data_IF_225947399299
#
_entry.id   IF_225947399299
#
_cell.length_a   1.000
_cell.length_b   1.000
_cell.length_c   1.000
_cell.angle_alpha   90.00
_cell.angle_beta   90.00
_cell.angle_gamma   90.00
#
_symmetry.space_group_name_H-M   'P 1'
#
loop_
_entity.id
_entity.type
_entity.pdbx_description
1 polymer ?
#
# COMPACT_ATOMS: atom_id res chain seq x y z
N UNK A 1 10.45 3.92 8.01
CA UNK A 1 10.62 4.82 6.92
C UNK A 1 9.29 6.36 7.49
N UNK A 2 9.75 7.72 7.71
CA UNK A 2 8.87 8.31 8.12
C UNK A 2 8.42 9.28 6.55
N UNK A 3 7.58 9.47 6.56
CA UNK A 3 7.35 11.00 5.61
C UNK A 3 6.49 11.71 6.08
N UNK A 4 6.88 13.07 6.09
CA UNK A 4 6.50 13.95 6.74
C UNK A 4 6.60 15.01 5.95
N UNK A 5 5.97 16.14 6.46
CA UNK A 5 5.87 17.42 5.89
C UNK A 5 6.96 18.39 6.12
N UNK A 6 8.26 17.94 4.99
CA UNK A 6 9.20 18.86 5.04
C UNK A 6 9.02 20.19 4.92
N UNK A 7 8.21 20.92 4.25
CA UNK A 7 7.89 22.24 4.21
C UNK A 7 7.95 23.25 5.32
N UNK A 8 7.15 22.65 6.32
CA UNK A 8 6.23 23.26 7.37
C UNK A 8 7.46 22.09 9.03
N UNK A 9 7.86 21.26 8.68
CA UNK A 9 8.55 20.53 9.91
C UNK A 9 9.43 21.49 10.19
N UNK A 10 10.17 21.56 11.70
CA UNK A 10 11.19 22.00 12.09
C UNK A 10 12.05 21.07 11.43
N UNK A 11 13.47 21.98 11.48
CA UNK A 11 14.72 20.51 11.63
C UNK A 11 15.68 20.55 12.71
N UNK A 12 14.77 19.82 13.67
CA UNK A 12 15.14 19.42 14.73
C UNK A 12 16.24 17.94 14.72
N UNK A 13 17.59 18.18 14.86
CA UNK A 13 18.25 16.60 15.12
C UNK A 13 18.78 16.27 16.74
N UNK A 14 18.93 14.94 17.00
CA UNK A 14 18.65 14.59 17.97
C UNK A 14 20.33 15.03 18.91
N UNK A 15 21.25 15.45 18.16
CA UNK A 15 22.17 15.38 19.01
C UNK A 15 23.39 16.61 17.40
N UNK A 16 23.58 17.99 17.55
CA UNK A 16 24.11 19.13 16.85
C UNK A 16 25.37 18.62 16.09
N UNK A 17 26.07 17.62 17.08
CA UNK A 17 27.47 17.48 16.95
C UNK A 17 28.00 16.14 16.44
N UNK A 18 26.92 15.02 15.77
CA UNK A 18 27.31 13.84 15.21
C UNK A 18 26.37 12.87 15.20
N UNK A 19 24.69 12.95 15.35
CA UNK A 19 23.96 11.97 15.09
C UNK A 19 22.80 12.59 14.00
N UNK A 20 23.23 11.52 12.97
CA UNK A 20 21.94 12.11 11.97
C UNK A 20 20.52 11.62 12.14
N UNK A 21 20.54 11.08 13.55
CA UNK A 21 18.84 11.19 13.51
C UNK A 21 17.98 12.66 13.53
N UNK A 22 17.07 13.06 13.17
CA UNK A 22 15.88 13.59 13.13
C UNK A 22 14.99 13.60 14.21
N UNK A 23 14.39 14.39 14.48
CA UNK A 23 13.34 14.65 15.50
C UNK A 23 11.93 15.49 14.46
N UNK A 24 11.15 14.40 14.14
CA UNK A 24 9.88 15.06 13.49
C UNK A 24 8.91 15.11 14.61
N UNK A 25 8.17 15.84 14.38
CA UNK A 25 6.87 16.41 15.39
C UNK A 25 5.79 15.47 14.72
N UNK A 26 5.05 14.76 15.14
CA UNK A 26 4.09 13.49 14.83
C UNK A 26 3.11 14.56 13.82
N UNK A 27 2.47 15.77 14.41
CA UNK A 27 1.93 16.45 13.54
C UNK A 27 2.12 16.73 12.11
N UNK A 28 3.58 16.77 11.99
CA UNK A 28 4.03 16.58 10.45
C UNK A 28 4.30 15.28 9.95
N UNK A 29 3.86 14.17 10.57
CA UNK A 29 4.19 12.82 9.70
C UNK A 29 2.62 12.44 9.34
N UNK A 30 2.86 12.37 7.85
CA UNK A 30 2.06 11.84 6.55
C UNK A 30 1.99 10.42 6.71
N UNK A 31 2.80 9.99 6.62
CA UNK A 31 2.56 8.49 6.85
C UNK A 31 3.95 7.40 7.12
N UNK A 32 3.88 6.53 7.84
CA UNK A 32 5.28 5.96 8.08
C UNK A 32 5.18 4.20 6.95
N UNK A 33 5.84 3.89 6.65
CA UNK A 33 6.43 2.51 5.73
C UNK A 33 7.60 1.70 6.46
N UNK A 34 6.97 0.73 6.94
CA UNK A 34 8.04 0.11 7.34
C UNK A 34 8.70 -1.08 5.95
N UNK A 35 9.85 -0.97 5.82
CA UNK A 35 10.54 -1.54 5.01
C UNK A 35 11.64 -2.97 5.74
N UNK A 36 11.60 -3.72 4.73
CA UNK A 36 11.62 -5.34 4.95
C UNK A 36 12.43 -5.86 3.62
N UNK A 37 13.44 -6.46 3.70
CA UNK A 37 14.54 -7.32 2.73
C UNK A 37 13.45 -8.78 2.21
N UNK A 38 13.23 -9.28 3.03
CA UNK A 38 12.44 -10.57 2.50
C UNK A 38 11.22 -10.36 3.69
N UNK A 39 9.97 -10.70 3.21
CA UNK A 39 8.78 -10.77 4.24
C UNK A 39 8.16 -12.04 4.13
N UNK A 40 8.05 -12.00 5.35
CA UNK A 40 7.59 -13.60 5.76
C UNK A 40 6.54 -13.77 7.43
N UNK A 41 6.63 -14.71 8.31
CA UNK A 41 5.93 -14.79 9.27
C UNK A 41 6.78 -13.77 10.39
N UNK A 42 7.65 -13.70 10.32
CA UNK A 42 8.23 -13.09 11.74
C UNK A 42 8.23 -11.35 11.17
N UNK A 43 9.23 -11.64 9.97
CA UNK A 43 9.64 -9.99 9.56
C UNK A 43 7.89 -9.09 9.40
N UNK A 44 6.77 -9.94 8.77
CA UNK A 44 4.97 -9.24 9.16
C UNK A 44 4.85 -9.09 10.41
N UNK A 45 5.52 -9.70 11.12
CA UNK A 45 4.81 -9.49 13.06
C UNK A 45 5.54 -8.38 13.26
N UNK A 46 6.98 -8.43 12.92
CA UNK A 46 7.79 -7.35 13.38
C UNK A 46 7.22 -5.92 12.34
N UNK A 47 7.22 -5.81 11.16
CA UNK A 47 6.53 -4.60 10.71
C UNK A 47 5.23 -4.03 11.67
N UNK A 48 4.32 -4.95 11.65
CA UNK A 48 2.81 -4.55 12.52
C UNK A 48 2.94 -4.42 13.85
N UNK A 49 4.02 -4.58 14.35
CA UNK A 49 3.92 -4.51 16.14
C UNK A 49 4.57 -3.01 15.79
N UNK A 50 5.37 -2.67 14.51
CA UNK A 50 6.26 -1.56 14.87
C UNK A 50 5.06 -0.22 14.30
N UNK A 51 4.70 -0.58 13.63
CA UNK A 51 3.00 0.25 12.66
C UNK A 51 2.31 0.32 14.05
N UNK A 52 1.94 -0.43 15.36
CA UNK A 52 0.62 -0.32 15.86
C UNK A 52 1.40 0.37 17.61
N UNK A 53 2.31 0.05 17.57
CA UNK A 53 3.55 1.30 18.41
C UNK A 53 3.35 2.41 17.92
N UNK A 54 3.74 2.83 16.97
CA UNK A 54 3.31 4.39 15.67
C UNK A 54 1.66 4.83 16.24
N UNK A 55 0.59 3.90 15.99
CA UNK A 55 -0.58 3.56 16.41
C UNK A 55 -1.00 4.17 17.56
N UNK A 56 -0.30 3.52 18.39
CA UNK A 56 -0.30 4.13 20.05
C UNK A 56 0.34 5.30 20.63
N UNK A 57 1.17 5.95 19.47
CA UNK A 57 1.95 7.32 19.90
C UNK A 57 0.85 8.01 19.44
N UNK A 58 -0.27 8.11 17.71
CA UNK A 58 -0.13 9.30 17.55
C UNK A 58 -1.60 9.02 18.09
N UNK A 59 -2.12 7.98 18.86
CA UNK A 59 -3.82 8.45 19.47
C UNK A 59 -3.46 8.93 20.66
N UNK A 60 -2.93 9.72 20.77
CA UNK A 60 -2.29 11.04 21.52
C UNK A 60 -2.33 11.89 21.19
N UNK A 61 -2.81 12.33 20.04
CA UNK A 61 -2.76 13.68 19.13
C UNK A 61 -4.11 14.08 18.69
N UNK A 62 -5.02 14.98 19.14
CA UNK A 62 -6.22 15.20 18.69
C UNK A 62 -5.81 16.03 17.11
N UNK A 63 -6.02 15.28 16.09
CA UNK A 63 -5.84 15.82 14.67
C UNK A 63 -6.93 16.86 14.34
N UNK A 64 -6.88 18.46 15.23
CA UNK A 64 -7.75 19.24 15.14
C UNK A 64 -6.34 20.30 14.82
N UNK A 65 -7.06 20.76 13.46
CA UNK A 65 -6.56 21.62 12.98
C UNK A 65 -6.38 21.01 11.51
N UNK A 66 -5.94 21.83 10.27
CA UNK A 66 -5.92 21.48 8.66
C UNK A 66 -5.23 20.38 8.23
N UNK A 67 -5.05 19.17 8.95
CA UNK A 67 -4.32 18.03 9.38
C UNK A 67 -5.34 16.66 9.52
N UNK A 68 -6.82 16.96 9.35
CA UNK A 68 -7.74 15.96 10.61
C UNK A 68 -7.34 14.54 9.67
N UNK A 69 -6.53 13.82 8.95
CA UNK A 69 -6.25 12.97 8.80
C UNK A 69 -4.95 11.86 8.98
N UNK A 70 -5.61 10.74 10.06
CA UNK A 70 -4.26 9.83 10.49
C UNK A 70 -3.57 9.38 9.33
N UNK A 71 -2.16 9.47 9.96
CA UNK A 71 -0.73 9.11 9.03
C UNK A 71 -0.76 7.62 8.81
N UNK A 72 -0.69 7.53 7.40
CA UNK A 72 -0.65 6.38 6.53
C UNK A 72 0.37 5.41 6.94
N UNK A 73 -0.21 3.73 6.67
CA UNK A 73 0.73 2.67 7.18
C UNK A 73 1.06 1.72 6.22
N UNK A 74 2.35 1.90 5.68
CA UNK A 74 3.25 0.78 4.57
C UNK A 74 3.63 -0.37 5.24
N UNK A 75 3.43 -1.52 4.49
CA UNK A 75 4.89 -2.01 4.42
C UNK A 75 5.52 -2.45 3.13
N UNK A 76 6.63 -2.58 3.01
CA UNK A 76 7.03 -2.80 1.75
C UNK A 76 8.24 -3.49 1.75
N UNK A 77 8.45 -4.86 0.86
CA UNK A 77 9.68 -5.51 1.07
C UNK A 77 9.78 -5.78 -0.28
N UNK A 78 11.49 -6.32 -0.20
CA UNK A 78 11.56 -6.46 -1.84
C UNK A 78 11.62 -8.30 -1.82
N UNK A 79 11.35 -8.81 -1.47
CA UNK A 79 10.94 -9.92 -2.03
C UNK A 79 9.92 -10.93 -0.92
N UNK A 80 8.87 -11.77 -1.10
CA UNK A 80 8.16 -12.74 -0.31
C UNK A 80 9.28 -13.83 -0.11
N UNK A 81 8.88 -14.36 1.13
CA UNK A 81 9.65 -15.61 1.38
C UNK A 81 8.91 -16.70 0.91
N UNK A 82 9.11 -17.53 -0.38
CA UNK A 82 7.78 -18.55 -0.62
C UNK A 82 7.54 -19.95 0.02
N UNK A 83 8.25 -19.99 1.46
CA UNK A 83 7.91 -21.29 2.33
C UNK A 83 6.79 -20.32 3.46
N UNK A 84 7.18 -19.32 3.38
CA UNK A 84 5.89 -18.28 4.67
C UNK A 84 4.62 -18.63 4.35
N UNK A 85 3.87 -19.53 5.36
CA UNK A 85 2.48 -19.77 4.98
C UNK A 85 1.35 -18.80 5.74
N UNK A 86 2.20 -17.49 6.57
CA UNK A 86 1.46 -16.41 7.16
C UNK A 86 0.87 -16.95 8.59
N UNK A 87 1.03 -17.91 9.24
CA UNK A 87 -0.17 -18.32 10.25
C UNK A 87 -0.92 -19.37 9.58
N UNK A 88 -0.39 -19.99 8.54
CA UNK A 88 -1.69 -20.83 8.13
C UNK A 88 -2.41 -19.76 6.76
N UNK A 89 -2.36 -18.71 6.88
CA UNK A 89 -3.05 -17.62 6.42
C UNK A 89 -2.61 -17.64 4.43
N UNK A 90 -1.84 -18.46 4.35
CA UNK A 90 -1.35 -18.17 3.03
C UNK A 90 -0.16 -17.18 2.38
N UNK A 91 -0.75 -15.73 2.52
CA UNK A 91 -0.88 -14.85 2.17
C UNK A 91 -0.46 -13.55 3.05
N UNK A 92 0.35 -12.55 2.75
CA UNK A 92 0.20 -12.07 3.85
C UNK A 92 -0.48 -11.00 4.23
N UNK A 93 -1.55 -10.19 3.20
CA UNK A 93 -3.23 -9.76 3.62
C UNK A 93 -4.28 -10.30 3.85
N UNK A 94 -4.29 -12.19 3.92
CA UNK A 94 -5.04 -12.71 4.54
C UNK A 94 -4.90 -12.25 5.91
N UNK A 95 -3.32 -12.53 6.17
CA UNK A 95 -2.76 -12.49 7.70
C UNK A 95 -3.51 -11.42 8.32
N UNK A 96 -3.48 -9.95 7.57
CA UNK A 96 -3.42 -9.21 8.12
C UNK A 96 -5.27 -8.37 8.30
N UNK A 97 -5.95 -9.88 7.93
CA UNK A 97 -7.38 -8.96 7.94
C UNK A 97 -8.11 -9.22 9.56
N UNK A 98 -8.89 -8.48 9.86
CA UNK A 98 -9.68 -8.29 10.70
C UNK A 98 -9.97 -9.56 11.38
N UNK A 99 -10.36 -10.46 10.70
CA UNK A 99 -10.35 -11.64 10.67
C UNK A 99 -9.18 -12.93 11.53
N UNK A 100 -8.24 -12.87 11.15
CA UNK A 100 -6.87 -13.38 11.35
C UNK A 100 -6.58 -12.55 13.10
N UNK A 101 -7.50 -12.08 13.56
CA UNK A 101 -7.20 -11.14 14.76
C UNK A 101 -6.06 -10.09 14.78
N UNK A 102 -5.79 -9.56 13.72
CA UNK A 102 -4.53 -8.50 13.60
C UNK A 102 -5.11 -7.01 14.30
N UNK A 103 -4.57 -6.53 14.73
CA UNK A 103 -4.79 -5.61 16.31
C UNK A 103 -4.04 -3.68 15.27
N UNK A 104 -3.49 -4.62 14.18
CA UNK A 104 -3.12 -3.45 13.48
C UNK A 104 -2.76 -3.78 11.63
N UNK A 105 -4.02 -2.67 11.29
CA UNK A 105 -4.12 -3.30 9.26
C UNK A 105 -3.29 -1.53 8.49
N UNK A 106 -2.17 -2.41 8.05
CA UNK A 106 -1.46 -1.47 7.09
C UNK A 106 -2.31 -0.97 6.69
N UNK A 107 -2.28 0.22 5.68
CA UNK A 107 -3.31 0.84 4.65
C UNK A 107 -2.66 0.01 3.26
N UNK A 108 -1.48 -0.49 2.90
CA UNK A 108 -1.17 -1.08 1.99
C UNK A 108 0.18 -1.81 2.57
N UNK A 109 0.42 -3.33 1.88
CA UNK A 109 1.57 -3.89 1.63
C UNK A 109 2.39 -3.95 -0.29
N UNK A 110 3.47 -4.23 -0.23
CA UNK A 110 3.90 -3.91 -1.55
C UNK A 110 4.95 -4.93 -1.35
N UNK A 111 5.30 -5.65 -2.55
CA UNK A 111 6.73 -6.95 -2.20
C UNK A 111 7.09 -7.01 -4.18
N UNK A 112 8.24 -6.53 -3.93
CA UNK A 112 8.43 -5.92 -5.35
C UNK A 112 8.50 -6.96 -6.75
N UNK A 113 8.58 -8.16 -6.00
CA UNK A 113 8.93 -9.53 -7.06
C UNK A 113 7.43 -10.12 -6.71
N UNK A 114 6.24 -9.76 -6.50
CA UNK A 114 5.38 -10.81 -6.19
C UNK A 114 4.04 -9.33 -6.26
N UNK A 115 3.54 -8.66 -5.30
CA UNK A 115 2.30 -7.95 -5.66
C UNK A 115 2.32 -6.45 -5.12
N UNK A 116 0.97 -6.40 -4.93
CA UNK A 116 0.46 -5.38 -3.63
C UNK A 116 -0.81 -5.56 -3.41
N UNK A 117 -1.48 -5.30 -1.87
CA UNK A 117 -2.21 -5.72 -1.13
C UNK A 117 -2.72 -4.46 -1.10
N UNK A 118 -3.87 -3.47 -1.20
CA UNK A 118 -3.69 -2.45 -0.45
C UNK A 118 -5.91 -2.19 0.02
N UNK A 119 -5.82 -2.03 1.27
CA UNK A 119 -6.64 -1.74 2.47
C UNK A 119 -8.22 -1.01 1.63
N UNK A 120 -9.55 -1.95 1.46
CA UNK A 120 -10.18 -1.17 0.91
C UNK A 120 -11.57 -0.33 1.70
N UNK A 121 -10.65 0.60 1.58
CA UNK A 121 -10.96 1.70 2.15
C UNK A 121 -11.24 3.23 1.32
N UNK A 122 -12.29 3.03 0.49
CA UNK A 122 -12.22 4.28 -0.88
C UNK A 122 -12.11 3.97 -2.35
N UNK A 123 -11.05 5.16 -2.64
CA UNK A 123 -10.35 4.13 -4.10
C UNK A 123 -9.67 3.13 -4.33
N UNK A 124 -9.03 2.50 -3.47
CA UNK A 124 -7.90 1.30 -3.75
C UNK A 124 -8.28 0.88 -4.58
N UNK A 125 -9.79 -0.27 -4.69
CA UNK A 125 -10.06 -1.11 -5.96
C UNK A 125 -10.17 -0.12 -7.22
N UNK A 126 -10.45 0.58 -7.50
CA UNK A 126 -10.36 1.73 -8.85
C UNK A 126 -9.09 1.83 -8.68
N UNK A 127 -8.23 2.28 -8.29
CA UNK A 127 -7.51 3.05 -8.35
C UNK A 127 -6.30 2.13 -8.38
N UNK A 128 -6.43 0.83 -8.10
CA UNK A 128 -5.45 -0.46 -8.95
C UNK A 128 -5.87 -1.09 -10.14
N UNK A 129 -6.99 -0.97 -10.59
CA UNK A 129 -7.69 -0.98 -12.00
C UNK A 129 -6.92 -0.13 -12.60
N UNK A 130 -7.24 1.18 -12.42
CA UNK A 130 -6.43 2.30 -13.01
C UNK A 130 -5.29 2.11 -13.47
N UNK A 131 -4.40 1.98 -12.25
CA UNK A 131 -2.70 1.57 -12.64
C UNK A 131 -2.34 0.58 -13.51
N UNK A 132 -3.34 -0.57 -13.36
CA UNK A 132 -3.30 -1.64 -14.24
C UNK A 132 -3.25 -1.64 -15.80
N UNK A 133 -4.26 -0.56 -15.88
CA UNK A 133 -5.10 -0.14 -17.29
C UNK A 133 -4.08 1.35 -18.00
N UNK A 134 -3.59 1.89 -17.10
CA UNK A 134 -2.83 3.03 -17.91
C UNK A 134 -3.80 3.86 -17.79
N UNK A 135 -5.08 4.21 -17.22
CA UNK A 135 -5.82 5.01 -17.13
C UNK A 135 -6.07 6.03 -15.67
N UNK A 136 -7.27 7.34 -15.57
CA UNK A 136 -7.54 7.69 -14.64
C UNK A 136 -8.59 6.75 -13.84
N UNK A 137 -8.28 7.04 -12.65
CA UNK A 137 -9.29 6.39 -11.67
C UNK A 137 -10.98 6.58 -12.36
N UNK A 138 -11.48 7.41 -12.36
CA UNK A 138 -12.77 8.01 -13.56
C UNK A 138 -12.68 7.38 -14.80
N UNK A 139 -12.13 7.23 -15.49
CA UNK A 139 -11.95 6.36 -16.27
C UNK A 139 -12.39 4.87 -16.14
N UNK A 140 -11.51 4.31 -15.09
CA UNK A 140 -11.53 2.82 -14.69
C UNK A 140 -13.22 2.78 -13.99
N UNK A 141 -13.69 3.72 -13.56
CA UNK A 141 -15.29 3.41 -12.75
C UNK A 141 -16.55 3.72 -14.35
N UNK A 142 -15.78 4.35 -15.04
CA UNK A 142 -16.77 4.81 -15.95
C UNK A 142 -17.10 3.55 -17.36
N UNK A 143 -15.64 3.03 -17.70
CA UNK A 143 -14.65 1.97 -18.46
C UNK A 143 -15.83 0.63 -18.76
N UNK A 144 -15.85 -0.11 -17.08
CA UNK A 144 -16.26 -1.57 -17.13
C UNK A 144 -16.79 -1.93 -16.00
N UNK A 145 -17.87 -2.56 -15.85
CA UNK A 145 -18.30 -2.89 -14.44
C UNK A 145 -17.55 -3.92 -13.62
N UNK A 146 -16.05 -3.80 -14.24
CA UNK A 146 -15.27 -4.80 -13.19
C UNK A 146 -14.84 -4.54 -11.67
N UNK A 147 -15.05 -3.12 -11.70
CA UNK A 147 -15.08 -2.55 -10.16
C UNK A 147 -16.59 -2.79 -9.70
N UNK A 148 -17.60 -2.51 -10.28
CA UNK A 148 -18.46 -2.75 -9.57
C UNK A 148 -18.68 -4.20 -9.08
N UNK A 149 -18.45 -5.55 -10.20
CA UNK A 149 -18.43 -6.88 -9.92
C UNK A 149 -17.70 -7.26 -9.18
N UNK A 150 -16.24 -6.48 -8.36
CA UNK A 150 -15.58 -6.87 -7.57
C UNK A 150 -16.34 -6.04 -6.16
N UNK A 151 -16.67 -5.16 -6.51
CA UNK A 151 -17.53 -4.69 -5.26
C UNK A 151 -18.73 -5.78 -4.72
N UNK A 152 -19.30 -5.95 -5.52
CA UNK A 152 -20.52 -7.40 -5.41
C UNK A 152 -19.79 -8.61 -4.96
N UNK A 153 -18.79 -8.99 -5.39
CA UNK A 153 -18.08 -10.21 -5.27
C UNK A 153 -17.53 -9.91 -3.61
N UNK A 154 -17.11 -9.32 -3.39
CA UNK A 154 -16.83 -8.96 -1.40
C UNK A 154 -17.90 -8.79 -0.88
N UNK A 155 -18.92 -8.16 -1.54
CA UNK A 155 -20.39 -8.16 -0.37
C UNK A 155 -21.48 -9.59 -0.60
N UNK A 156 -21.13 -9.88 -1.50
CA UNK A 156 -21.84 -11.65 -2.01
C UNK A 156 -21.01 -12.72 -1.19
N UNK A 157 -19.29 -12.64 -1.26
CA UNK A 157 -18.66 -13.73 -0.39
C UNK A 157 -18.15 -13.06 1.22
N UNK A 158 -19.67 -12.78 1.79
CA UNK A 158 -19.82 -12.68 3.07
C UNK A 158 -19.35 -13.78 3.86
N UNK A 159 -18.73 -14.57 3.21
CA UNK A 159 -18.23 -15.84 4.32
C UNK A 159 -16.89 -15.24 5.13
N UNK A 160 -17.13 -15.55 6.43
CA UNK A 160 -15.98 -15.02 7.42
C UNK A 160 -14.12 -15.59 6.38
N UNK A 161 -14.83 -17.11 5.98
CA UNK A 161 -13.34 -17.36 5.27
C UNK A 161 -12.96 -16.03 4.59
N UNK A 162 -13.41 -15.68 3.97
CA UNK A 162 -12.82 -14.98 2.39
C UNK A 162 -12.07 -13.18 2.71
N UNK A 163 -11.89 -13.13 3.64
CA UNK A 163 -10.65 -12.15 4.07
C UNK A 163 -10.70 -11.05 3.04
N UNK A 164 -11.84 -10.39 2.99
CA UNK A 164 -11.62 -9.43 1.66
C UNK A 164 -11.34 -8.18 2.35
N UNK A 165 -10.64 -7.52 3.69
CA UNK A 165 -10.16 -6.48 4.05
C UNK A 165 -9.37 -6.02 2.71
N UNK A 166 -8.64 -6.73 1.92
CA UNK A 166 -7.77 -6.22 0.92
C UNK A 166 -7.93 -6.63 -0.34
N UNK A 167 -7.49 -5.75 -0.80
CA UNK A 167 -7.41 -5.86 -2.34
C UNK A 167 -5.81 -6.15 -2.81
N UNK A 168 -5.81 -7.38 -3.29
CA UNK A 168 -4.96 -7.78 -3.82
C UNK A 168 -4.12 -8.06 -5.42
N UNK A 169 -3.78 -7.57 -6.04
CA UNK A 169 -2.91 -8.14 -7.60
C UNK A 169 -1.10 -7.96 -7.46
N UNK A 170 -1.06 -9.25 -8.31
CA UNK A 170 0.03 -9.10 -8.71
C UNK A 170 0.66 -7.49 -9.59
N UNK A 171 1.72 -7.69 -9.21
CA UNK A 171 2.48 -6.38 -10.32
C UNK A 171 3.95 -6.65 -10.07
N UNK A 172 4.48 -6.52 -11.01
CA UNK A 172 6.04 -6.00 -11.13
C UNK A 172 7.25 -5.19 -11.27
N UNK A 173 8.27 -5.03 -10.81
CA UNK A 173 8.75 -4.19 -11.44
C UNK A 173 8.70 -2.94 -11.62
N UNK A 174 8.23 -1.75 -12.52
CA UNK A 174 7.97 -0.61 -12.55
C UNK A 174 6.47 -0.48 -12.25
N UNK A 175 5.63 -1.40 -12.26
CA UNK A 175 4.27 -0.70 -12.17
C UNK A 175 3.94 -1.34 -10.72
N UNK A 176 4.71 -1.76 -9.82
CA UNK A 176 4.53 -2.02 -8.30
C UNK A 176 5.30 -0.71 -8.15
N UNK A 177 6.28 -0.26 -8.37
CA UNK A 177 6.91 0.90 -7.30
C UNK A 177 5.75 2.16 -8.19
N UNK A 178 5.38 2.42 -9.15
CA UNK A 178 4.61 3.37 -9.56
C UNK A 178 3.19 3.11 -8.80
N UNK A 179 2.89 1.97 -7.89
CA UNK A 179 1.42 1.99 -7.45
C UNK A 179 1.66 2.32 -5.91
N UNK A 180 3.18 1.59 -5.46
CA UNK A 180 3.60 2.17 -4.16
C UNK A 180 3.57 3.86 -4.10
N UNK A 181 4.41 4.33 -4.73
CA UNK A 181 4.69 5.94 -4.86
C UNK A 181 2.93 6.49 -5.51
N UNK A 182 2.15 6.11 -6.01
CA UNK A 182 0.75 5.94 -6.24
C UNK A 182 -0.11 6.01 -4.86
N UNK A 183 -0.29 5.13 -3.90
CA UNK A 183 -0.96 5.13 -2.58
C UNK A 183 -0.19 5.87 -1.98
N UNK A 184 1.18 6.39 -1.53
CA UNK A 184 1.97 7.19 -0.85
C UNK A 184 1.20 8.90 -1.37
N UNK A 185 1.09 8.85 -2.92
CA UNK A 185 0.42 10.09 -2.98
C UNK A 185 -0.89 10.60 -2.40
N UNK A 186 -1.47 9.25 -3.03
CA UNK A 186 -3.31 9.39 -2.76
C UNK A 186 -3.38 9.94 -1.03
N UNK A 187 -2.55 9.23 -0.20
CA UNK A 187 -2.41 9.45 1.41
C UNK A 187 -2.37 10.44 1.80
N UNK A 188 -0.99 11.38 0.79
CA UNK A 188 -0.83 13.06 1.27
C UNK A 188 -1.29 13.53 0.83
N UNK A 189 -2.24 13.71 -0.23
CA UNK A 189 -3.49 14.50 -1.05
C UNK A 189 -4.21 15.02 0.63
N UNK A 190 -4.64 13.92 1.04
CA UNK A 190 -5.65 13.97 2.30
C UNK A 190 -5.03 14.65 3.90
N UNK A 191 -4.04 15.62 3.67
CA UNK A 191 -3.29 16.32 3.91
C UNK A 191 -2.83 18.11 3.36
N UNK A 192 -2.78 17.73 2.84
CA UNK A 192 -3.01 19.11 1.58
C UNK A 192 -3.43 18.86 0.24
N UNK A 193 -4.39 18.88 -0.47
CA UNK A 193 -5.01 18.92 -1.81
C UNK A 193 -4.33 19.61 -2.50
N UNK A 194 -3.68 18.55 -3.18
CA UNK A 194 -3.10 19.45 -4.45
C UNK A 194 -3.43 19.90 -5.54
N UNK A 195 -2.88 21.06 -6.46
CA UNK A 195 -3.53 21.32 -7.12
C UNK A 195 -4.23 20.81 -8.47
N UNK A 196 -3.11 19.56 -8.36
CA UNK A 196 -2.84 18.42 -9.58
C UNK A 196 -3.26 16.75 -8.49
N UNK A 197 -4.17 16.33 -9.08
CA UNK A 197 -4.25 14.87 -9.05
C UNK A 197 -3.14 14.22 -9.32
N UNK A 198 -1.43 14.67 -8.30
CA UNK A 198 -0.28 13.02 -9.15
C UNK A 198 -1.08 11.91 -9.05
N UNK A 199 -1.30 11.52 -7.99
CA UNK A 199 -1.69 10.27 -7.80
C UNK A 199 -2.73 9.37 -8.81
N UNK A 200 -4.10 10.12 -9.43
CA UNK A 200 -4.40 10.18 -10.41
C UNK A 200 -3.39 9.93 -12.03
N UNK A 201 -2.95 11.13 -12.24
CA UNK A 201 -2.12 11.57 -13.21
C UNK A 201 -0.89 9.90 -13.37
N UNK A 202 -0.32 9.69 -12.02
CA UNK A 202 0.81 8.41 -11.99
C UNK A 202 -0.24 6.71 -12.39
N UNK A 203 -1.71 6.87 -12.38
CA UNK A 203 -1.83 5.82 -12.92
C UNK A 203 -1.84 5.50 -14.54
N UNK A 204 -1.77 6.78 -15.05
CA UNK A 204 -1.74 6.94 -16.37
C UNK A 204 -0.56 6.28 -16.97
N UNK A 205 0.61 6.82 -16.15
CA UNK A 205 2.35 5.83 -16.69
C UNK A 205 2.08 4.67 -16.33
N UNK A 206 0.64 4.08 -15.59
CA UNK A 206 0.62 2.48 -15.68
C UNK A 206 0.43 1.79 -16.98
N UNK A 207 -0.30 0.64 -16.79
CA UNK A 207 -0.69 -0.36 -17.66
C UNK A 207 -0.20 -1.38 -18.25
N UNK A 208 -0.39 -2.17 -19.43
CA UNK A 208 0.37 -3.06 -20.11
C UNK A 208 1.58 -3.21 -20.28
N UNK A 209 2.24 -2.24 -20.22
CA UNK A 209 3.90 -1.99 -20.67
C UNK A 209 4.59 -2.06 -19.28
N UNK A 210 3.87 -2.12 -18.22
CA UNK A 210 4.78 -1.72 -17.16
C UNK A 210 4.53 -3.41 -16.53
N UNK A 211 3.74 -4.18 -17.40
CA UNK A 211 3.11 -5.44 -16.46
C UNK A 211 1.99 -5.57 -16.05
N UNK A 212 0.99 -3.98 -16.58
CA UNK A 212 -0.43 -4.16 -15.58
C UNK A 212 -1.21 -5.50 -16.57
N UNK A 213 -2.62 -5.26 -16.08
CA UNK A 213 -3.32 -6.23 -16.03
C UNK A 213 -5.29 -5.67 -16.42
N UNK A 214 -5.23 -6.13 -17.98
CA UNK A 214 -6.33 -5.64 -18.84
C UNK A 214 -7.47 -6.48 -18.10
N UNK A 215 -7.11 -8.09 -17.42
CA UNK A 215 -8.29 -8.47 -16.79
C UNK A 215 -7.36 -9.12 -15.81
N UNK A 216 -7.89 -8.69 -14.34
CA UNK A 216 -7.44 -9.58 -13.19
C UNK A 216 -8.04 -10.92 -12.79
N UNK A 217 -8.99 -11.04 -13.61
CA UNK A 217 -9.68 -12.84 -13.59
C UNK A 217 -8.88 -13.86 -14.55
N UNK A 218 -8.14 -13.53 -15.47
CA UNK A 218 -7.62 -13.74 -16.05
C UNK A 218 -5.95 -15.46 -15.54
N UNK A 219 -6.21 -16.19 -15.60
CA UNK A 219 -4.83 -17.09 -14.92
C UNK A 219 -3.54 -16.69 -15.94
N UNK A 220 -2.53 -16.18 -14.73
CA UNK A 220 -1.48 -15.66 -15.03
C UNK A 220 -0.61 -16.19 -16.84
N UNK A 221 -0.84 -15.24 -17.54
CA UNK A 221 -0.66 -15.56 -19.18
C UNK A 221 0.67 -16.35 -19.23
N UNK A 222 0.85 -17.80 -19.95
CA UNK A 222 1.63 -18.87 -19.64
C UNK A 222 2.69 -18.11 -20.48
N UNK A 223 2.33 -17.19 -21.73
CA UNK A 223 3.48 -16.26 -22.71
C UNK A 223 4.37 -15.59 -21.77
N UNK A 224 4.09 -14.94 -20.59
CA UNK A 224 5.00 -14.04 -20.00
C UNK A 224 5.24 -14.70 -18.76
N UNK A 225 6.46 -15.29 -18.54
CA UNK A 225 6.77 -15.79 -17.57
C UNK A 225 7.44 -14.22 -16.36
N UNK A 226 7.54 -14.48 -15.38
CA UNK A 226 8.16 -13.47 -14.06
C UNK A 226 9.42 -13.12 -14.86
N UNK A 227 9.62 -11.90 -14.79
CA UNK A 227 10.44 -11.20 -15.49
C UNK A 227 11.61 -11.51 -14.66
N UNK A 228 13.09 -12.23 -14.74
CA UNK A 228 14.32 -12.96 -13.65
C UNK A 228 14.84 -11.47 -13.86
N UNK A 229 15.74 -10.76 -13.16
CA UNK A 229 16.55 -9.92 -13.47
C UNK A 229 17.75 -10.83 -14.11
N UNK A 230 18.68 -10.20 -14.42
CA UNK A 230 20.21 -10.39 -14.83
C UNK A 230 21.08 -11.31 -13.70
N UNK A 231 21.48 -11.92 -13.96
CA UNK A 231 22.45 -12.75 -12.85
C UNK A 231 23.62 -11.91 -12.45
N UNK A 232 24.10 -10.87 -11.74
CA UNK A 232 24.91 -10.06 -11.79
C UNK A 232 26.25 -10.99 -10.53
#
# INVERSE_FOLDING_TARGET
MLIYDALNCPSWTLDNVGDPRRLIPLHAVIGVIEVKSTLDDITLKDAVGKLAEFDALTAQIDYEGPYPARPFRHVFAYRLDPAADFEGWATPERRLTRYAGTHCQPDGVFVLDDGFAVLDYGNGVARSFALHRGMTVDEARRGDWDIENEVIRRSVEMDPSYCNDYFSTAATNGLLLLAFLTFVLESAARFVPPEIDYADAFCRWGGPELGGLLDFRSPPNPDFPPFSLPEV
#
